data_IF_359383226312
#
_entry.id   IF_359383226312
#
_cell.length_a   1.000
_cell.length_b   1.000
_cell.length_c   1.000
_cell.angle_alpha   90.00
_cell.angle_beta   90.00
_cell.angle_gamma   90.00
#
_symmetry.space_group_name_H-M   'P 1'
#
loop_
_entity.id
_entity.type
_entity.pdbx_description
1 polymer ?
#
# COMPACT_ATOMS: atom_id res chain seq x y z
N UNK A 1 33.99 -26.59 -44.48
CA UNK A 1 33.00 -25.56 -44.08
C UNK A 1 32.54 -26.55 -42.85
N UNK A 2 32.71 -25.45 -41.94
CA UNK A 2 31.95 -26.18 -40.48
C UNK A 2 31.01 -24.97 -40.53
N UNK A 3 29.83 -25.17 -40.21
CA UNK A 3 28.53 -24.66 -39.94
C UNK A 3 28.53 -24.73 -38.45
N UNK A 4 28.91 -23.70 -37.37
CA UNK A 4 28.52 -23.18 -36.29
C UNK A 4 27.28 -23.13 -36.14
N UNK A 5 26.46 -24.06 -35.48
CA UNK A 5 25.03 -23.98 -34.71
C UNK A 5 25.09 -23.23 -33.96
N UNK A 6 24.72 -21.61 -34.07
CA UNK A 6 24.15 -21.06 -32.58
C UNK A 6 23.11 -21.10 -32.12
N UNK A 7 23.60 -22.06 -30.81
CA UNK A 7 22.42 -22.31 -30.05
C UNK A 7 21.57 -21.12 -29.45
N UNK A 8 20.64 -20.77 -30.32
CA UNK A 8 19.68 -19.92 -29.71
C UNK A 8 19.03 -19.92 -28.06
N UNK A 9 19.64 -20.09 -27.34
CA UNK A 9 18.95 -19.82 -25.82
C UNK A 9 17.94 -19.10 -25.66
N UNK A 10 16.70 -20.38 -25.81
CA UNK A 10 15.30 -19.88 -25.25
C UNK A 10 15.42 -18.69 -24.15
N UNK A 11 14.47 -17.88 -23.82
CA UNK A 11 14.19 -16.88 -22.67
C UNK A 11 14.10 -17.67 -21.83
N UNK A 12 14.77 -18.41 -21.07
CA UNK A 12 14.38 -19.00 -19.28
C UNK A 12 13.04 -18.27 -19.24
N UNK A 13 11.68 -19.34 -18.71
CA UNK A 13 10.90 -18.68 -17.71
C UNK A 13 10.86 -18.27 -16.58
N UNK A 14 10.55 -16.83 -15.89
CA UNK A 14 11.00 -16.84 -15.20
C UNK A 14 10.45 -17.02 -13.77
N UNK A 15 11.00 -17.93 -12.82
CA UNK A 15 10.90 -18.54 -12.02
C UNK A 15 9.67 -18.21 -11.22
N UNK A 16 8.28 -18.55 -10.79
CA UNK A 16 7.23 -17.98 -10.02
C UNK A 16 7.57 -17.52 -9.36
N UNK A 17 7.17 -16.19 -8.39
CA UNK A 17 7.40 -15.75 -6.80
C UNK A 17 7.58 -17.89 -5.80
N UNK A 18 6.51 -17.89 -6.39
CA UNK A 18 6.34 -19.05 -5.33
C UNK A 18 7.47 -20.11 -5.55
N UNK A 19 7.69 -20.32 -6.59
CA UNK A 19 8.95 -21.58 -6.70
C UNK A 19 10.10 -20.70 -6.41
N UNK A 20 10.41 -19.64 -6.27
CA UNK A 20 11.64 -18.88 -5.93
C UNK A 20 11.50 -18.90 -4.26
N UNK A 21 10.19 -18.66 -3.43
CA UNK A 21 9.96 -19.00 -2.35
C UNK A 21 10.66 -20.35 -1.72
N UNK A 22 9.99 -20.99 -2.67
CA UNK A 22 10.35 -22.88 -2.57
C UNK A 22 11.77 -22.97 -2.30
N UNK A 23 12.39 -22.61 -3.15
CA UNK A 23 14.05 -22.74 -3.13
C UNK A 23 14.64 -21.73 -2.51
N UNK A 24 14.38 -20.87 -1.60
CA UNK A 24 14.76 -20.25 -0.90
C UNK A 24 15.14 -21.13 1.01
N UNK A 25 13.47 -21.74 1.11
CA UNK A 25 13.02 -22.51 1.92
C UNK A 25 13.76 -23.62 1.84
N UNK A 26 14.26 -23.93 0.41
CA UNK A 26 15.56 -25.37 0.74
C UNK A 26 16.87 -25.00 0.58
N UNK A 27 17.13 -23.77 1.07
CA UNK A 27 18.60 -22.87 1.13
C UNK A 27 19.34 -22.62 -0.08
N UNK A 28 18.58 -22.41 -0.99
CA UNK A 28 19.03 -21.59 -2.27
C UNK A 28 19.17 -20.10 -1.62
N UNK A 29 19.86 -19.63 -1.53
CA UNK A 29 20.52 -17.89 -1.49
C UNK A 29 20.11 -17.52 -3.07
N UNK A 30 20.39 -17.78 -4.06
CA UNK A 30 20.17 -17.47 -5.63
C UNK A 30 18.52 -16.83 -5.61
N UNK A 31 17.99 -17.62 -4.79
CA UNK A 31 16.66 -17.33 -4.95
C UNK A 31 16.37 -16.43 -4.41
N UNK A 32 16.46 -15.41 -3.50
CA UNK A 32 16.60 -14.62 -2.24
C UNK A 32 16.67 -13.45 -3.49
N UNK A 33 18.16 -13.45 -4.36
CA UNK A 33 18.58 -12.44 -5.28
C UNK A 33 17.04 -12.52 -5.65
N UNK A 34 16.65 -13.47 -6.73
CA UNK A 34 15.72 -13.62 -7.77
C UNK A 34 13.92 -12.60 -7.07
N UNK A 35 13.81 -13.25 -5.93
CA UNK A 35 12.81 -12.49 -5.44
C UNK A 35 13.22 -10.97 -5.56
N UNK A 36 14.09 -10.52 -4.86
CA UNK A 36 14.54 -9.10 -4.31
C UNK A 36 14.44 -8.38 -5.58
N UNK A 37 14.68 -8.81 -7.14
CA UNK A 37 15.22 -8.13 -7.95
C UNK A 37 13.54 -8.19 -8.71
N UNK A 38 13.21 -9.20 -8.79
CA UNK A 38 11.58 -8.97 -9.00
C UNK A 38 10.81 -8.19 -8.07
N UNK A 39 10.92 -8.16 -6.91
CA UNK A 39 9.41 -7.44 -6.26
C UNK A 39 10.15 -5.94 -4.96
N UNK A 40 11.42 -5.92 -5.11
CA UNK A 40 11.86 -4.92 -4.48
C UNK A 40 11.28 -3.21 -4.71
N UNK A 41 11.08 -3.17 -6.10
CA UNK A 41 10.53 -1.76 -6.91
C UNK A 41 9.44 -1.92 -6.23
N UNK A 42 7.88 -2.91 -6.16
CA UNK A 42 7.01 -2.77 -5.32
C UNK A 42 6.99 -2.58 -4.62
N UNK A 43 8.03 -2.89 -3.42
CA UNK A 43 7.69 -3.16 -2.15
C UNK A 43 8.02 -1.41 -1.73
N UNK A 44 8.96 -1.03 -2.16
CA UNK A 44 9.82 0.51 -2.19
C UNK A 44 8.03 1.59 -2.61
N UNK A 45 7.89 1.36 -3.31
CA UNK A 45 6.71 1.96 -3.83
C UNK A 45 5.75 2.14 -3.01
N UNK A 46 5.59 1.32 -2.07
CA UNK A 46 3.54 0.64 -1.19
C UNK A 46 4.91 1.20 -0.10
N UNK A 47 5.83 0.96 0.39
CA UNK A 47 6.44 1.87 1.99
C UNK A 47 6.33 3.28 1.37
N UNK A 48 7.06 4.17 0.23
CA UNK A 48 6.73 5.35 -0.07
C UNK A 48 5.52 6.14 0.21
N UNK A 49 4.72 5.22 -0.06
CA UNK A 49 2.85 5.96 -0.37
C UNK A 49 2.75 5.73 1.25
N UNK A 50 3.14 4.37 1.84
CA UNK A 50 2.66 4.83 3.37
C UNK A 50 3.23 6.14 4.34
N UNK A 51 4.26 5.87 4.04
CA UNK A 51 5.65 6.87 4.76
C UNK A 51 5.60 8.15 4.12
N UNK A 52 5.27 8.66 2.77
CA UNK A 52 5.10 9.70 2.02
C UNK A 52 6.95 10.46 2.30
N UNK A 53 7.90 9.50 2.09
CA UNK A 53 9.64 9.51 2.27
C UNK A 53 10.16 8.64 1.65
N UNK A 54 10.34 8.77 0.47
CA UNK A 54 10.93 7.58 -0.01
C UNK A 54 12.37 6.96 0.23
N UNK A 55 13.51 7.61 1.03
CA UNK A 55 14.30 7.48 1.88
C UNK A 55 14.13 6.29 3.28
N UNK A 56 13.00 6.87 3.52
CA UNK A 56 12.30 5.53 4.74
C UNK A 56 11.74 4.56 4.09
N UNK A 57 11.13 4.16 3.10
CA UNK A 57 10.50 3.83 2.38
C UNK A 57 11.55 2.40 1.59
N UNK A 58 12.84 2.67 1.05
CA UNK A 58 14.21 2.26 0.95
C UNK A 58 14.24 1.53 2.44
N UNK A 59 14.57 2.29 3.32
CA UNK A 59 15.02 1.67 4.70
C UNK A 59 14.04 0.33 5.36
N UNK A 60 12.54 0.87 5.23
CA UNK A 60 11.45 0.11 5.61
C UNK A 60 11.88 -1.32 4.95
N UNK A 61 12.04 -1.28 2.76
CA UNK A 61 11.92 -2.20 2.41
C UNK A 61 13.45 -3.80 2.56
N UNK A 62 14.43 -2.60 2.79
CA UNK A 62 15.49 -3.62 3.38
C UNK A 62 15.40 -3.93 4.76
N UNK A 63 15.05 -3.92 5.56
CA UNK A 63 14.22 -4.15 7.05
C UNK A 63 13.51 -5.39 6.50
N UNK A 64 12.44 -5.19 5.61
CA UNK A 64 11.54 -6.16 5.59
C UNK A 64 12.01 -7.42 4.76
N UNK A 65 13.09 -7.15 3.78
CA UNK A 65 13.59 -8.21 3.10
C UNK A 65 14.29 -9.48 3.98
N UNK A 66 15.34 -8.28 4.89
CA UNK A 66 15.92 -9.25 6.12
C UNK A 66 15.25 -10.20 6.40
N UNK A 67 13.87 -9.71 7.05
CA UNK A 67 12.84 -10.43 7.88
C UNK A 67 12.45 -11.55 6.70
N UNK A 68 11.89 -11.44 5.41
CA UNK A 68 12.06 -12.24 4.42
C UNK A 68 13.30 -13.69 4.60
N UNK A 69 13.92 -13.13 4.30
CA UNK A 69 14.78 -14.05 4.40
C UNK A 69 15.02 -14.72 5.92
N UNK A 70 15.39 -14.35 6.76
CA UNK A 70 15.31 -14.96 8.53
C UNK A 70 14.02 -15.65 8.09
N UNK A 71 12.69 -15.18 7.76
CA UNK A 71 11.25 -15.66 8.19
C UNK A 71 10.77 -16.57 7.04
N UNK A 72 11.67 -17.18 5.86
CA UNK A 72 10.76 -17.73 4.99
C UNK A 72 10.63 -18.64 5.05
N UNK A 73 11.09 -19.81 5.83
CA UNK A 73 10.34 -20.60 6.63
C UNK A 73 9.18 -20.67 7.22
N UNK A 74 8.24 -19.66 7.31
CA UNK A 74 7.08 -19.15 7.91
C UNK A 74 6.26 -19.12 6.58
N UNK A 75 6.72 -18.99 5.38
CA UNK A 75 5.87 -18.89 4.51
C UNK A 75 5.20 -19.84 3.87
N UNK A 76 3.88 -20.20 4.20
CA UNK A 76 2.76 -21.67 3.49
C UNK A 76 2.03 -21.43 2.66
N UNK A 77 2.84 -20.85 1.58
CA UNK A 77 2.16 -20.54 -0.08
C UNK A 77 0.38 -20.40 -0.07
N UNK A 78 -0.30 -20.01 1.18
CA UNK A 78 -1.89 -19.89 1.73
C UNK A 78 -2.43 -18.60 0.56
N UNK A 79 -1.26 -18.03 0.17
CA UNK A 79 -1.27 -16.60 -0.46
C UNK A 79 -0.36 -16.18 -1.34
N UNK A 80 -0.39 -15.12 -2.35
CA UNK A 80 0.90 -14.84 -3.02
C UNK A 80 1.70 -14.28 -1.90
N UNK A 81 2.70 -14.45 -2.69
CA UNK A 81 3.92 -13.78 -1.95
C UNK A 81 3.84 -12.50 -1.84
N UNK A 82 3.75 -11.72 -3.36
CA UNK A 82 3.49 -10.17 -3.03
C UNK A 82 2.52 -10.14 -1.71
N UNK A 83 1.45 -10.24 -2.04
CA UNK A 83 0.32 -10.73 -0.59
C UNK A 83 1.39 -10.33 0.81
N UNK A 84 1.69 -11.58 1.50
CA UNK A 84 2.97 -11.50 2.09
C UNK A 84 3.45 -10.54 2.00
N UNK A 85 4.57 -10.31 1.28
CA UNK A 85 5.32 -9.11 0.95
C UNK A 85 4.89 -7.75 1.55
N UNK A 86 3.64 -7.76 0.87
CA UNK A 86 2.78 -5.76 1.55
C UNK A 86 2.25 -6.20 2.97
N UNK A 87 2.17 -7.25 3.54
CA UNK A 87 1.79 -7.32 4.88
C UNK A 87 3.19 -7.50 6.15
N UNK A 88 4.30 -7.52 5.45
CA UNK A 88 5.16 -7.02 6.10
C UNK A 88 5.67 -5.89 5.98
N UNK A 89 5.70 -5.31 4.91
CA UNK A 89 6.11 -4.02 4.77
C UNK A 89 4.74 -2.70 5.02
N UNK A 90 3.89 -3.31 5.05
CA UNK A 90 3.01 -2.58 5.79
C UNK A 90 3.04 -2.63 7.18
N UNK A 91 3.03 -3.45 7.96
CA UNK A 91 3.50 -3.77 9.39
C UNK A 91 4.98 -3.01 9.72
N UNK A 92 5.39 -3.33 9.01
CA UNK A 92 7.04 -2.69 9.23
C UNK A 92 6.74 -0.32 8.86
N UNK A 93 6.38 -0.61 8.24
CA UNK A 93 5.65 1.29 7.63
C UNK A 93 4.89 1.67 9.11
N UNK A 94 3.73 1.06 9.26
CA UNK A 94 2.64 1.49 10.23
C UNK A 94 3.66 1.73 12.13
N UNK A 95 4.40 0.53 11.89
CA UNK A 95 5.59 0.55 13.32
C UNK A 95 5.94 1.93 13.15
N UNK A 96 7.07 2.06 12.36
CA UNK A 96 7.68 3.28 11.90
C UNK A 96 6.72 4.86 12.10
N UNK A 97 5.83 4.73 11.69
CA UNK A 97 4.69 6.04 12.09
C UNK A 97 4.30 6.17 12.98
N UNK A 98 4.06 5.27 14.47
CA UNK A 98 3.65 5.30 15.58
C UNK A 98 4.72 5.41 16.87
N UNK A 99 6.08 5.03 15.76
CA UNK A 99 7.35 5.52 16.51
C UNK A 99 7.12 7.09 16.66
N UNK A 100 7.22 7.98 15.12
CA UNK A 100 6.72 9.12 14.85
C UNK A 100 5.56 9.76 15.60
N UNK A 101 4.65 9.21 15.64
CA UNK A 101 3.46 9.87 16.16
C UNK A 101 3.51 10.27 17.86
N UNK A 102 4.80 9.33 18.70
CA UNK A 102 5.17 9.41 19.80
C UNK A 102 6.01 10.50 20.05
N UNK A 103 6.96 10.51 19.12
CA UNK A 103 7.61 12.03 18.55
C UNK A 103 6.84 13.69 18.73
N UNK A 104 5.77 13.69 18.14
CA UNK A 104 4.71 14.60 18.02
C UNK A 104 3.41 14.72 18.65
N UNK A 105 3.03 14.48 19.59
CA UNK A 105 2.12 15.26 20.12
C UNK A 105 1.46 16.61 19.71
N UNK A 106 0.40 16.03 18.18
CA UNK A 106 0.04 17.16 17.69
C UNK A 106 -1.75 16.80 17.65
N UNK A 107 -2.77 17.60 18.51
CA UNK A 107 -3.71 17.23 18.23
C UNK A 107 -4.79 16.98 17.10
N UNK A 108 -5.21 16.01 16.35
CA UNK A 108 -5.94 15.81 15.32
C UNK A 108 -7.27 15.65 15.58
N UNK A 109 -8.23 16.25 16.32
CA UNK A 109 -9.42 15.55 16.67
C UNK A 109 -10.47 16.37 15.49
N UNK A 110 -10.42 17.81 14.84
CA UNK A 110 -10.52 18.60 13.87
C UNK A 110 -10.84 18.08 12.62
N UNK A 111 -11.08 16.99 11.93
CA UNK A 111 -10.70 16.56 10.76
C UNK A 111 -11.83 15.34 11.25
N UNK A 112 -11.91 14.53 11.95
CA UNK A 112 -13.21 13.39 12.16
C UNK A 112 -14.56 13.76 11.65
N UNK A 113 -15.02 13.07 10.64
CA UNK A 113 -16.43 13.26 10.44
C UNK A 113 -17.16 12.73 12.08
N UNK A 114 -18.08 14.25 12.42
CA UNK A 114 -18.74 14.43 13.29
C UNK A 114 -19.76 13.55 13.16
N UNK A 115 -20.21 12.18 14.00
CA UNK A 115 -21.54 11.89 13.90
C UNK A 115 -22.47 12.12 15.04
N UNK A 116 -23.70 12.58 14.56
CA UNK A 116 -24.46 12.24 15.64
C UNK A 116 -24.89 11.48 16.89
N UNK A 117 -25.46 12.06 17.80
CA UNK A 117 -25.57 10.81 18.65
C UNK A 117 -26.40 9.67 18.30
N UNK A 118 -27.04 9.48 17.28
CA UNK A 118 -27.93 8.61 16.55
C UNK A 118 -27.30 7.81 16.01
N UNK A 119 -26.10 8.03 15.67
CA UNK A 119 -24.97 7.36 14.62
C UNK A 119 -25.48 7.70 12.98
N UNK A 120 -26.04 8.43 12.99
CA UNK A 120 -26.02 8.68 11.28
C UNK A 120 -25.40 9.74 11.17
N UNK A 121 -24.74 9.61 9.86
CA UNK A 121 -23.73 10.36 9.16
C UNK A 121 -24.45 11.80 9.05
N UNK A 122 -23.89 13.23 9.29
CA UNK A 122 -24.02 14.15 8.46
C UNK A 122 -23.33 14.29 7.09
N UNK A 123 -24.92 13.88 6.19
CA UNK A 123 -24.64 14.02 4.83
C UNK A 123 -24.61 15.09 4.56
N UNK A 124 -22.85 15.47 3.79
CA UNK A 124 -22.77 16.05 2.68
C UNK A 124 -23.30 16.15 1.84
N UNK A 125 -24.19 17.22 1.10
CA UNK A 125 -24.30 17.03 -0.47
C UNK A 125 -22.70 16.54 -1.40
N UNK A 126 -22.88 15.51 -1.68
CA UNK A 126 -21.54 15.40 -2.29
C UNK A 126 -22.00 15.57 -3.94
N UNK A 127 -21.45 16.65 -4.21
CA UNK A 127 -21.32 17.78 -5.78
C UNK A 127 -20.57 15.89 -6.32
N UNK A 128 -21.28 15.71 -7.51
CA UNK A 128 -21.00 14.41 -8.62
C UNK A 128 -19.80 15.37 -9.48
N UNK A 129 -18.49 15.41 -9.68
CA UNK A 129 -17.64 15.94 -9.90
C UNK A 129 -16.78 15.07 -11.33
N UNK A 130 -17.27 13.42 -10.96
CA UNK A 130 -16.35 12.40 -11.65
C UNK A 130 -16.19 12.48 -12.86
N UNK A 131 -17.08 13.69 -13.80
CA UNK A 131 -17.06 13.47 -15.55
C UNK A 131 -15.74 14.49 -15.58
N UNK A 132 -15.30 15.06 -15.05
CA UNK A 132 -13.65 15.70 -15.39
C UNK A 132 -12.58 15.34 -14.83
N UNK A 133 -13.11 13.95 -14.04
CA UNK A 133 -11.72 13.87 -13.31
C UNK A 133 -10.34 13.53 -13.90
N UNK A 134 -10.82 12.55 -14.69
CA UNK A 134 -9.65 11.56 -15.85
C UNK A 134 -8.83 12.59 -16.56
N UNK A 135 -9.47 14.10 -17.10
CA UNK A 135 -9.02 14.80 -17.99
C UNK A 135 -7.54 15.43 -17.15
N UNK A 136 -8.30 15.44 -15.72
CA UNK A 136 -7.77 16.28 -15.06
C UNK A 136 -6.34 15.67 -14.00
N UNK A 137 -6.71 14.34 -14.07
CA UNK A 137 -5.74 13.52 -13.47
C UNK A 137 -3.98 13.35 -14.23
N UNK A 138 -3.93 14.06 -15.01
CA UNK A 138 -2.90 13.87 -15.85
C UNK A 138 -2.33 15.54 -14.94
N UNK A 139 -2.51 16.06 -14.39
CA UNK A 139 -2.58 17.62 -13.91
C UNK A 139 -1.84 17.13 -12.88
N UNK A 140 -0.32 17.32 -12.48
CA UNK A 140 0.37 17.45 -11.90
C UNK A 140 -0.02 18.52 -10.38
N UNK A 141 -0.77 19.37 -10.32
CA UNK A 141 -1.10 20.04 -9.25
C UNK A 141 -2.56 18.92 -8.96
N UNK A 142 -3.31 18.22 -8.88
CA UNK A 142 -4.30 17.64 -8.37
C UNK A 142 -3.70 15.83 -8.11
N UNK A 143 -2.15 15.79 -8.79
CA UNK A 143 -1.53 14.45 -8.17
C UNK A 143 -0.88 15.24 -7.25
N UNK A 144 -0.25 16.34 -6.66
CA UNK A 144 0.01 17.22 -5.73
C UNK A 144 -0.91 17.35 -4.51
N UNK A 145 -2.46 17.64 -5.02
CA UNK A 145 -3.53 17.71 -3.74
C UNK A 145 -3.65 15.77 -3.42
N UNK A 146 -3.77 15.17 -4.31
CA UNK A 146 -4.11 14.39 -3.88
C UNK A 146 -3.33 13.07 -2.44
N UNK A 147 -1.41 13.31 -3.45
CA UNK A 147 -0.84 13.26 -2.24
C UNK A 147 -0.65 13.65 -0.85
N UNK A 148 -0.81 14.89 -0.79
CA UNK A 148 -1.43 16.15 0.51
C UNK A 148 -2.25 15.22 1.03
N UNK A 149 -3.91 15.01 0.66
CA UNK A 149 -5.01 14.74 0.99
C UNK A 149 -4.83 13.12 1.81
N UNK A 150 -3.91 12.53 1.12
CA UNK A 150 -3.14 10.84 2.09
C UNK A 150 -2.66 11.11 3.00
N UNK A 151 -1.76 12.05 2.75
CA UNK A 151 -0.89 12.11 4.49
C UNK A 151 -1.96 13.32 5.52
N UNK A 152 -3.04 13.46 5.21
CA UNK A 152 -3.48 13.76 6.32
C UNK A 152 -4.66 12.58 6.55
N UNK A 153 -4.73 11.73 6.39
CA UNK A 153 -5.31 10.39 6.47
C UNK A 153 -4.66 9.76 7.77
N UNK A 154 -5.43 9.09 9.26
CA UNK A 154 -5.12 8.29 10.18
C UNK A 154 -4.01 7.44 9.35
N UNK A 155 -2.97 6.83 9.89
CA UNK A 155 -2.20 5.52 9.71
C UNK A 155 -2.58 4.38 8.96
N UNK A 156 -3.68 3.88 9.56
CA UNK A 156 -4.30 2.69 9.81
C UNK A 156 -5.32 2.52 8.69
N UNK A 157 -6.23 3.51 8.42
CA UNK A 157 -7.07 4.09 7.56
C UNK A 157 -6.12 4.59 6.10
N UNK A 158 -4.73 4.98 6.12
CA UNK A 158 -4.10 5.15 4.61
C UNK A 158 -3.49 3.93 4.54
N UNK A 159 -3.15 2.53 5.56
CA UNK A 159 -2.71 1.63 5.33
C UNK A 159 -3.96 0.71 4.42
N UNK A 160 -5.05 0.78 4.84
CA UNK A 160 -6.40 -0.21 4.13
C UNK A 160 -6.40 0.45 2.40
N UNK A 161 -6.32 2.06 2.50
CA UNK A 161 -6.86 2.75 1.27
C UNK A 161 -5.54 2.23 0.48
N UNK A 162 -4.43 2.20 0.63
CA UNK A 162 -3.37 2.06 -0.44
C UNK A 162 -2.97 0.22 -0.96
N UNK A 163 -3.70 -0.52 0.14
CA UNK A 163 -3.83 -1.85 0.10
C UNK A 163 -4.63 -2.64 -1.02
N UNK A 164 -6.03 -1.68 -0.68
CA UNK A 164 -7.21 -1.89 -1.71
C UNK A 164 -6.79 -1.18 -3.25
N UNK A 165 -6.70 0.13 -2.86
CA UNK A 165 -7.24 1.12 -4.37
C UNK A 165 -5.76 1.24 -5.13
N UNK A 166 -4.08 0.47 -4.84
CA UNK A 166 -3.46 0.74 -5.20
C UNK A 166 -2.52 -0.90 -5.45
N UNK A 167 -2.93 -1.62 -4.55
CA UNK A 167 -2.11 -3.01 -4.71
C UNK A 167 -3.37 -4.37 -5.08
N UNK A 168 -4.88 -3.27 -5.04
CA UNK A 168 -5.81 -4.43 -5.80
C UNK A 168 -6.28 -5.59 -4.20
N UNK A 169 -5.48 -5.29 -3.06
CA UNK A 169 -5.90 -6.40 -2.15
C UNK A 169 -7.36 -6.64 -2.10
N UNK A 170 -8.07 -7.96 -1.66
CA UNK A 170 -9.27 -8.02 -1.34
C UNK A 170 -9.68 -7.60 -0.33
N UNK A 171 -11.27 -7.40 0.59
CA UNK A 171 -11.00 -6.22 2.14
C UNK A 171 -10.90 -7.94 2.70
N UNK A 172 -10.35 -8.91 2.86
CA UNK A 172 -10.23 -10.26 3.82
C UNK A 172 -9.23 -10.62 3.76
N UNK A 173 -8.33 -10.16 2.21
CA UNK A 173 -6.66 -10.30 2.82
C UNK A 173 -5.91 -8.82 3.34
N UNK A 174 -6.85 -7.75 3.36
CA UNK A 174 -6.31 -6.82 4.14
C UNK A 174 -6.70 -6.52 5.34
N UNK A 175 -7.98 -7.54 6.00
CA UNK A 175 -8.13 -8.44 6.72
C UNK A 175 -7.07 -8.66 7.56
N UNK A 176 -6.81 -9.82 6.97
CA UNK A 176 -5.35 -10.95 7.62
C UNK A 176 -4.32 -10.00 7.60
N UNK A 177 -3.78 -9.32 6.51
CA UNK A 177 -2.90 -8.52 6.77
C UNK A 177 -2.25 -7.82 7.56
N UNK A 178 -3.36 -6.94 8.26
CA UNK A 178 -3.83 -5.74 9.20
C UNK A 178 -4.41 -6.43 10.76
N UNK A 179 -4.42 -7.92 10.74
CA UNK A 179 -5.66 -8.26 12.23
C UNK A 179 -7.01 -6.96 11.93
N UNK A 180 -7.53 -7.26 11.17
CA UNK A 180 -8.72 -6.54 11.24
C UNK A 180 -9.91 -7.57 10.51
N UNK A 181 -11.25 -7.35 11.48
CA UNK A 181 -12.17 -7.44 10.57
C UNK A 181 -12.53 -7.34 9.81
N UNK A 182 -13.56 -7.96 8.31
CA UNK A 182 -13.81 -7.62 6.78
C UNK A 182 -14.51 -6.19 7.52
N UNK A 183 -15.67 -6.24 8.51
CA UNK A 183 -16.59 -5.07 8.20
C UNK A 183 -15.81 -3.98 8.81
N UNK A 184 -14.96 -3.88 9.44
CA UNK A 184 -13.45 -2.91 10.43
C UNK A 184 -12.78 -2.71 8.67
N UNK A 185 -12.42 -3.31 8.28
CA UNK A 185 -11.62 -2.78 6.50
C UNK A 185 -12.35 -1.98 5.87
N UNK A 186 -14.28 -2.27 5.66
CA UNK A 186 -14.71 -1.74 4.59
C UNK A 186 -15.04 -0.10 5.48
N UNK A 187 -15.36 -0.22 7.00
CA UNK A 187 -15.86 0.87 7.75
C UNK A 187 -14.20 1.95 7.41
N UNK A 188 -13.29 1.72 7.71
CA UNK A 188 -11.74 2.14 7.71
C UNK A 188 -12.00 2.63 6.07
N UNK A 189 -12.05 2.37 5.07
CA UNK A 189 -12.21 2.58 3.53
C UNK A 189 -13.11 3.57 2.74
N UNK A 190 -14.12 3.40 3.93
CA UNK A 190 -15.18 4.42 3.48
C UNK A 190 -14.59 5.67 4.38
N UNK A 191 -14.16 5.63 5.38
CA UNK A 191 -13.69 6.69 5.75
C UNK A 191 -12.45 7.33 5.46
N UNK A 192 -11.71 6.63 4.91
CA UNK A 192 -10.67 7.40 3.82
C UNK A 192 -11.01 8.08 2.49
N UNK A 193 -11.94 7.51 1.84
CA UNK A 193 -12.56 8.09 0.64
C UNK A 193 -13.54 9.00 0.98
N UNK A 194 -14.32 9.13 2.24
CA UNK A 194 -15.01 10.31 2.71
C UNK A 194 -14.01 11.41 2.69
N UNK A 195 -12.61 11.15 3.43
CA UNK A 195 -11.68 12.68 3.72
C UNK A 195 -11.21 13.21 2.45
N UNK A 196 -10.61 12.23 1.63
CA UNK A 196 -10.10 12.51 0.58
C UNK A 196 -11.34 13.23 -0.16
N UNK A 197 -12.28 12.86 -0.62
CA UNK A 197 -13.47 13.24 -0.98
C UNK A 197 -13.71 15.26 -0.48
N UNK A 198 -13.22 15.15 0.97
CA UNK A 198 -13.49 16.24 1.03
C UNK A 198 -12.56 17.20 1.09
N UNK A 199 -11.76 16.61 0.81
CA UNK A 199 -9.96 17.78 1.06
C UNK A 199 -10.11 18.38 -0.40
N UNK A 200 -10.31 16.97 -1.36
CA UNK A 200 -10.51 17.42 -3.18
C UNK A 200 -11.35 18.62 -3.53
N UNK A 201 -12.61 18.47 -2.51
CA UNK A 201 -13.62 18.91 -2.80
C UNK A 201 -13.11 20.44 -2.33
N UNK A 202 -12.88 20.94 -1.28
CA UNK A 202 -12.69 22.19 -0.48
C UNK A 202 -11.16 22.78 -1.77
N UNK A 203 -10.03 22.15 -2.18
CA UNK A 203 -9.00 22.03 -3.11
C UNK A 203 -9.78 22.89 -4.24
N UNK A 204 -10.62 22.34 -4.96
CA UNK A 204 -11.78 22.44 -5.99
C UNK A 204 -12.51 23.81 -6.04
N UNK A 205 -12.74 24.50 -4.83
CA UNK A 205 -13.28 25.60 -4.84
C UNK A 205 -14.71 25.19 -4.45
N UNK A 206 -15.17 24.05 -3.91
CA UNK A 206 -16.52 23.51 -3.25
C UNK A 206 -16.58 23.77 -1.95
N UNK A 207 -17.10 24.95 -1.97
CA UNK A 207 -17.44 24.69 -0.19
C UNK A 207 -18.55 24.01 0.68
N UNK A 208 -18.27 23.32 1.23
CA UNK A 208 -19.54 22.85 1.64
C UNK A 208 -20.32 23.56 2.59
N UNK A 209 -21.64 24.27 1.74
CA UNK A 209 -22.58 24.72 2.42
C UNK A 209 -23.75 24.14 3.52
#
# INVERSE_FOLDING_TARGET
MAHEELTQSSPRAEATELELMQRLQAGDTRAFDALFRQCCSKAIHHATRLLGNAAEGEEVVQEVFLAVYEKAHTFRGEAAFSTWLFRLTTNAALSRLRRRKRSKEVAMEEYLPQFRPDGHHLVRPVVDWSANLEERLADAQLQWLLRQAIELLQPLDKAVLVLSDFEDLSNKEIGEALGLTVPAVKARLHRARLCLRGQLAVAFGYSPT
#
